data_IF_852451653683
#
_entry.id   IF_852451653683
#
_cell.length_a   1.000
_cell.length_b   1.000
_cell.length_c   1.000
_cell.angle_alpha   90.00
_cell.angle_beta   90.00
_cell.angle_gamma   90.00
#
_symmetry.space_group_name_H-M   'P 1'
#
loop_
_entity.id
_entity.type
_entity.pdbx_description
1 polymer ?
#
# COMPACT_ATOMS: atom_id res chain seq x y z
N UNK A 1 -2.20 -9.91 -17.11
CA UNK A 1 -1.10 -10.30 -17.64
C UNK A 1 -0.22 -10.86 -16.88
N UNK A 2 0.17 -11.85 -17.35
CA UNK A 2 1.61 -12.85 -16.24
C UNK A 2 2.33 -12.36 -15.18
N UNK A 3 2.91 -11.32 -15.61
CA UNK A 3 3.98 -10.43 -15.03
C UNK A 3 3.02 -9.73 -13.79
N UNK A 4 2.08 -8.92 -14.10
CA UNK A 4 1.20 -8.58 -13.18
C UNK A 4 0.99 -9.76 -11.89
N UNK A 5 0.33 -10.87 -12.26
CA UNK A 5 0.53 -11.97 -11.15
C UNK A 5 1.00 -12.63 -10.61
N UNK A 6 2.74 -12.62 -11.18
CA UNK A 6 4.12 -12.66 -10.33
C UNK A 6 4.45 -11.25 -9.73
N UNK A 7 4.05 -10.45 -10.17
CA UNK A 7 4.18 -9.44 -8.76
C UNK A 7 3.55 -9.50 -7.44
N UNK A 8 2.02 -9.78 -8.01
CA UNK A 8 0.94 -9.89 -7.00
C UNK A 8 1.47 -11.19 -5.75
N UNK A 9 2.19 -12.09 -6.49
CA UNK A 9 2.16 -13.32 -5.78
C UNK A 9 4.04 -13.31 -4.82
N UNK A 10 4.49 -12.38 -5.57
CA UNK A 10 5.40 -12.17 -4.83
C UNK A 10 5.83 -11.02 -3.79
N UNK A 11 4.58 -10.31 -3.95
CA UNK A 11 4.27 -9.25 -2.52
C UNK A 11 3.13 -9.65 -1.62
N UNK A 12 2.47 -11.15 -2.03
CA UNK A 12 2.04 -11.11 -0.71
C UNK A 12 3.13 -12.59 -0.15
N UNK A 13 3.60 -13.28 -0.69
CA UNK A 13 5.07 -13.90 -0.44
C UNK A 13 5.71 -13.06 0.77
N UNK A 14 6.08 -11.90 0.56
CA UNK A 14 7.10 -10.80 1.08
C UNK A 14 5.91 -10.82 2.35
N UNK A 15 4.86 -10.61 2.08
CA UNK A 15 3.84 -10.33 3.48
C UNK A 15 3.47 -11.50 4.46
N UNK A 16 3.22 -12.62 4.07
CA UNK A 16 3.92 -13.69 4.46
C UNK A 16 5.33 -14.33 5.35
N UNK A 17 5.76 -13.57 5.24
CA UNK A 17 7.36 -13.25 6.42
C UNK A 17 6.92 -12.81 7.53
N UNK A 18 5.68 -12.03 7.34
CA UNK A 18 5.39 -11.68 8.74
C UNK A 18 5.31 -9.83 8.79
N UNK A 19 5.91 -9.21 7.92
CA UNK A 19 6.61 -7.81 8.05
C UNK A 19 5.80 -7.01 6.61
N UNK A 20 5.34 -5.99 6.66
CA UNK A 20 4.81 -5.24 5.88
C UNK A 20 5.54 -4.35 4.81
N UNK A 21 6.67 -4.05 6.18
CA UNK A 21 8.03 -2.70 6.03
C UNK A 21 8.26 -2.95 7.18
N UNK A 22 9.82 -2.76 7.33
CA UNK A 22 10.73 -2.38 8.36
C UNK A 22 9.84 -2.24 9.79
N UNK A 23 10.20 -2.87 10.80
CA UNK A 23 9.05 -2.59 12.20
C UNK A 23 7.56 -2.52 11.69
N UNK A 24 7.26 -2.35 10.72
CA UNK A 24 5.43 -2.75 10.77
C UNK A 24 5.05 -4.10 10.42
N UNK A 25 4.52 -4.71 11.23
CA UNK A 25 4.01 -6.39 11.40
C UNK A 25 3.04 -6.56 10.60
N UNK A 26 2.49 -7.53 9.57
CA UNK A 26 1.02 -7.87 8.98
C UNK A 26 -0.02 -8.21 10.40
N UNK A 27 0.38 -8.50 11.96
CA UNK A 27 -0.68 -8.82 12.54
C UNK A 27 -1.46 -7.46 12.70
N UNK A 28 -0.84 -6.52 12.49
CA UNK A 28 -1.76 -4.92 12.18
C UNK A 28 -3.05 -5.40 10.93
N UNK A 29 -2.77 -6.37 10.32
CA UNK A 29 -3.94 -6.75 9.07
C UNK A 29 -5.18 -7.30 10.00
N UNK A 30 -4.62 -7.57 11.09
CA UNK A 30 -5.75 -8.67 12.07
C UNK A 30 -6.36 -7.68 12.83
N UNK A 31 -6.38 -6.66 13.15
CA UNK A 31 -6.95 -5.74 13.69
C UNK A 31 -8.02 -4.59 13.04
N UNK A 32 -8.17 -2.77 13.66
CA UNK A 32 -8.58 -2.10 12.74
C UNK A 32 -7.89 -1.85 11.50
N UNK A 33 -6.03 -2.11 11.03
CA UNK A 33 -6.08 -2.27 9.53
C UNK A 33 -6.11 -3.64 8.64
N UNK A 34 -6.98 -4.49 9.30
CA UNK A 34 -7.86 -5.70 8.22
C UNK A 34 -8.79 -5.15 7.11
N UNK A 35 -8.90 -5.78 5.80
CA UNK A 35 -10.07 -5.46 5.02
C UNK A 35 -9.08 -4.70 3.71
N UNK A 36 -7.48 -4.38 4.04
CA UNK A 36 -6.84 -3.79 3.36
C UNK A 36 -6.39 -4.39 1.93
N UNK A 37 -6.76 -3.80 0.61
CA UNK A 37 -6.40 -4.20 -0.11
C UNK A 37 -4.65 -3.80 -0.22
N UNK A 38 -3.84 -4.34 -1.06
CA UNK A 38 -3.16 -4.48 -1.99
C UNK A 38 -2.84 -4.49 -3.28
N UNK A 39 -2.08 -3.49 -3.81
CA UNK A 39 -2.02 -3.27 -5.49
C UNK A 39 -0.63 -3.50 -5.97
N UNK A 40 -0.27 -3.90 -7.12
CA UNK A 40 0.75 -3.84 -7.81
C UNK A 40 0.79 -3.24 -9.35
N UNK A 41 1.74 -2.30 -9.59
CA UNK A 41 1.97 -1.76 -11.20
C UNK A 41 3.17 -2.46 -11.81
N UNK A 42 2.64 -3.18 -12.82
CA UNK A 42 4.26 -3.51 -13.59
C UNK A 42 4.75 -2.60 -14.36
N UNK A 43 5.86 -1.97 -13.99
CA UNK A 43 6.28 -0.68 -14.61
C UNK A 43 7.38 -1.33 -15.56
N UNK A 44 7.69 -0.50 -16.74
CA UNK A 44 8.98 -0.76 -17.62
C UNK A 44 9.75 1.38 -17.53
N UNK A 45 10.28 0.77 -17.23
CA UNK A 45 11.64 2.06 -17.08
C UNK A 45 12.68 2.25 -18.45
N UNK A 46 13.39 3.51 -18.20
CA UNK A 46 13.44 4.12 -19.85
C UNK A 46 14.59 3.32 -20.45
N UNK A 47 15.33 2.44 -19.83
CA UNK A 47 15.87 1.82 -20.30
C UNK A 47 15.76 -0.01 -20.37
N UNK A 48 14.35 0.32 -20.42
CA UNK A 48 13.61 -1.33 -20.75
C UNK A 48 13.48 -2.39 -19.74
N UNK A 49 13.75 -1.87 -18.84
CA UNK A 49 14.42 -2.86 -16.81
C UNK A 49 12.34 -2.55 -16.93
N UNK A 50 11.96 -3.97 -16.24
CA UNK A 50 10.49 -4.36 -16.01
C UNK A 50 10.71 -4.56 -14.57
N UNK A 51 10.08 -3.64 -13.97
CA UNK A 51 9.87 -3.76 -12.48
C UNK A 51 8.25 -4.01 -11.90
N UNK A 52 8.02 -3.86 -11.12
CA UNK A 52 6.40 -3.19 -10.12
C UNK A 52 6.55 -2.31 -9.39
N UNK A 53 5.78 -1.50 -8.57
CA UNK A 53 5.55 -0.93 -7.79
C UNK A 53 4.31 -1.83 -6.96
N UNK A 54 3.96 -1.24 -5.64
CA UNK A 54 3.32 -2.02 -5.13
C UNK A 54 2.43 -0.68 -4.21
N UNK A 55 1.04 -0.56 -3.62
CA UNK A 55 0.40 -0.15 -3.06
C UNK A 55 -0.39 -0.70 -2.12
N UNK A 56 -0.96 0.35 -1.04
CA UNK A 56 -2.38 -0.32 -0.35
C UNK A 56 -3.26 0.70 -0.45
N UNK A 57 -4.33 0.21 0.06
CA UNK A 57 -5.31 0.61 -0.06
C UNK A 57 -5.70 2.51 1.05
N UNK A 58 -6.24 3.61 1.56
CA UNK A 58 -6.27 4.46 2.23
C UNK A 58 -4.82 4.51 3.43
N UNK A 59 -5.21 4.90 4.57
CA UNK A 59 -3.88 4.43 5.32
C UNK A 59 -3.61 3.61 5.84
N UNK A 60 -2.35 3.17 6.73
CA UNK A 60 -2.13 1.89 6.96
C UNK A 60 -1.04 2.35 8.37
N UNK A 61 -1.32 1.97 9.74
CA UNK A 61 -1.18 2.42 11.12
C UNK A 61 -1.18 3.45 10.86
N UNK A 62 -2.51 4.33 10.17
CA UNK A 62 -2.11 5.75 10.14
C UNK A 62 -1.18 6.44 9.57
N UNK A 63 -0.60 6.12 8.79
CA UNK A 63 0.75 6.77 8.12
C UNK A 63 -0.41 6.05 6.27
N UNK A 64 0.30 7.41 5.75
CA UNK A 64 0.21 7.40 4.07
C UNK A 64 1.32 6.85 3.37
N UNK A 65 2.95 6.96 4.37
CA UNK A 65 3.75 6.48 3.40
C UNK A 65 4.46 5.66 4.29
N UNK A 66 4.67 4.32 4.28
CA UNK A 66 5.40 2.99 4.12
C UNK A 66 6.56 2.85 3.23
N UNK A 67 7.84 2.54 3.99
CA UNK A 67 8.66 2.56 3.39
C UNK A 67 8.42 0.97 2.28
N UNK A 68 9.09 1.28 1.05
CA UNK A 68 9.04 0.20 -0.08
C UNK A 68 7.21 0.50 -1.08
N UNK A 69 6.73 1.39 -0.26
CA UNK A 69 5.45 1.46 -1.22
C UNK A 69 5.18 2.94 -1.75
N UNK A 70 4.57 2.93 -3.27
CA UNK A 70 4.38 4.47 -3.74
C UNK A 70 3.23 5.07 -2.27
N UNK A 71 3.76 6.50 -2.55
CA UNK A 71 2.87 7.57 -1.75
C UNK A 71 1.16 7.57 -2.31
N UNK A 72 0.39 8.88 -1.98
CA UNK A 72 -0.57 8.84 -2.41
C UNK A 72 -0.56 9.54 -3.49
N UNK A 73 -1.58 9.80 -4.11
CA UNK A 73 -1.36 9.96 -5.99
C UNK A 73 -2.08 11.55 -5.47
N UNK A 74 -2.62 11.66 -4.32
CA UNK A 74 -3.74 13.31 -4.11
C UNK A 74 -2.80 13.94 -3.52
N UNK A 75 -3.32 15.78 -3.24
CA UNK A 75 -2.46 16.54 -2.33
C UNK A 75 -2.93 16.57 -0.94
N UNK A 76 -2.24 15.96 -0.22
CA UNK A 76 -2.66 15.95 1.34
C UNK A 76 -3.02 17.52 2.26
N UNK A 77 -2.69 18.51 1.72
CA UNK A 77 -3.18 19.67 2.28
C UNK A 77 -4.40 20.29 1.93
N UNK A 78 -4.58 19.98 0.46
CA UNK A 78 -5.54 19.84 0.20
C UNK A 78 -6.97 19.18 0.95
N UNK A 79 -6.42 17.32 1.09
CA UNK A 79 -7.27 16.49 1.88
C UNK A 79 -8.04 16.78 2.93
N UNK A 80 -7.06 17.45 3.50
CA UNK A 80 -7.28 17.36 5.13
C UNK A 80 -7.87 18.80 5.49
N UNK A 81 -7.77 19.88 4.46
CA UNK A 81 -8.81 20.86 4.57
C UNK A 81 -10.08 20.52 3.94
N UNK A 82 -10.63 19.32 3.54
CA UNK A 82 -11.87 19.07 2.77
C UNK A 82 -12.31 18.20 3.53
N UNK A 83 -11.90 17.08 4.24
CA UNK A 83 -12.50 15.98 5.10
C UNK A 83 -13.28 16.46 6.45
N UNK A 84 -14.82 16.85 6.24
CA UNK A 84 -15.78 16.72 7.06
C UNK A 84 -15.62 15.68 8.56
N UNK A 85 -15.73 15.93 9.50
CA UNK A 85 -15.24 15.13 11.01
C UNK A 85 -16.78 13.63 10.85
N UNK A 86 -16.72 12.84 9.41
CA UNK A 86 -17.32 11.87 9.02
C UNK A 86 -16.86 10.48 10.07
N UNK A 87 -15.63 10.21 10.06
CA UNK A 87 -15.13 9.37 11.07
C UNK A 87 -15.02 9.45 12.50
N UNK A 88 -15.75 10.47 12.75
CA UNK A 88 -16.18 10.63 14.38
C UNK A 88 -17.39 9.79 14.57
N UNK A 89 -18.05 9.23 13.89
CA UNK A 89 -19.38 8.44 14.44
C UNK A 89 -19.68 7.08 13.44
N UNK A 90 -18.85 6.47 13.78
CA UNK A 90 -19.44 4.55 13.87
C UNK A 90 -19.04 4.24 15.31
#
# INVERSE_FOLDING_TARGET
HPLARAAALALQAELRTGFIAPGLSTRLLEGRDGGKMFGVLVVQGPNGEVGFLRAFSGMLAGRWDVEGFVGPLFDREARDSFEPAGEAQV
#
